data_IF_708993658690
#
_entry.id   IF_708993658690
#
_cell.length_a   1.000
_cell.length_b   1.000
_cell.length_c   1.000
_cell.angle_alpha   90.00
_cell.angle_beta   90.00
_cell.angle_gamma   90.00
#
_symmetry.space_group_name_H-M   'P 1'
#
loop_
_entity.id
_entity.type
_entity.pdbx_description
1 polymer ?
#
# COMPACT_ATOMS: atom_id res chain seq x y z
N UNK A 1 30.57 -22.55 17.79
CA UNK A 1 31.80 -23.56 18.18
C UNK A 1 33.30 -23.05 17.73
N UNK A 2 33.13 -21.58 17.46
CA UNK A 2 34.54 -21.23 16.30
C UNK A 2 35.16 -19.93 17.54
N UNK A 3 34.87 -19.72 18.51
CA UNK A 3 35.12 -18.63 19.42
C UNK A 3 36.14 -19.22 20.13
N UNK A 4 36.31 -20.91 20.42
CA UNK A 4 37.75 -21.20 20.88
C UNK A 4 38.95 -21.50 20.57
N UNK A 5 38.85 -21.16 19.04
CA UNK A 5 40.18 -21.20 17.69
C UNK A 5 40.73 -19.60 17.74
N UNK A 6 40.73 -19.09 18.00
CA UNK A 6 41.34 -17.58 18.17
C UNK A 6 42.59 -17.41 18.05
N UNK A 7 43.28 -18.15 18.27
CA UNK A 7 44.71 -18.42 17.90
C UNK A 7 45.34 -18.94 16.53
N UNK A 8 44.19 -19.52 16.06
CA UNK A 8 44.30 -20.29 14.64
C UNK A 8 43.28 -19.47 13.58
N UNK A 9 43.38 -18.04 13.59
CA UNK A 9 42.87 -16.93 12.40
C UNK A 9 43.31 -17.27 11.21
N UNK A 10 44.44 -17.26 11.12
CA UNK A 10 45.26 -17.22 9.50
C UNK A 10 44.86 -18.46 9.04
N UNK A 11 44.88 -20.07 10.12
CA UNK A 11 44.25 -21.23 9.69
C UNK A 11 42.99 -21.47 8.81
N UNK A 12 42.02 -20.35 10.03
CA UNK A 12 40.92 -20.82 9.59
C UNK A 12 40.58 -19.85 7.82
N UNK A 13 41.11 -18.45 7.66
CA UNK A 13 41.11 -17.72 6.85
C UNK A 13 41.32 -18.29 5.19
N UNK A 14 42.72 -19.53 5.84
CA UNK A 14 43.11 -20.23 4.45
C UNK A 14 41.76 -21.39 4.18
N UNK A 15 41.67 -22.06 4.92
CA UNK A 15 40.85 -22.74 4.98
C UNK A 15 39.30 -22.13 4.12
N UNK A 16 38.95 -21.02 4.33
CA UNK A 16 37.49 -20.64 3.83
C UNK A 16 38.05 -20.35 2.63
N UNK A 17 39.36 -19.51 1.96
CA UNK A 17 39.52 -19.59 1.16
C UNK A 17 39.71 -20.54 0.28
N UNK A 18 40.20 -21.85 0.48
CA UNK A 18 40.15 -23.22 0.22
C UNK A 18 38.84 -23.27 -0.79
N UNK A 19 37.94 -23.24 0.32
CA UNK A 19 36.60 -23.56 0.82
C UNK A 19 35.72 -22.16 -0.51
N UNK A 20 35.68 -21.50 -0.77
CA UNK A 20 35.43 -20.73 -2.24
C UNK A 20 36.30 -21.36 -2.85
N UNK A 21 37.35 -21.46 -3.55
CA UNK A 21 37.99 -22.38 -4.70
C UNK A 21 37.39 -23.39 -4.45
N UNK A 22 36.71 -24.07 -4.17
CA UNK A 22 36.02 -25.37 -4.19
C UNK A 22 34.71 -25.23 -4.53
N UNK A 23 33.60 -24.02 -3.99
CA UNK A 23 32.57 -23.37 -4.01
C UNK A 23 32.61 -22.93 -5.85
N UNK A 24 33.61 -22.89 -6.56
CA UNK A 24 33.79 -22.60 -7.93
C UNK A 24 33.45 -23.45 -8.64
N UNK A 25 33.71 -25.50 -8.02
CA UNK A 25 33.94 -26.25 -9.27
C UNK A 25 32.56 -26.54 -9.63
N UNK A 26 32.20 -26.61 -10.67
CA UNK A 26 30.94 -26.75 -11.62
C UNK A 26 30.45 -27.93 -11.24
N UNK A 27 29.96 -28.58 -10.09
CA UNK A 27 29.53 -30.19 -9.38
C UNK A 27 29.01 -30.02 -8.28
N UNK A 28 27.37 -30.05 -8.81
CA UNK A 28 26.22 -30.10 -7.51
C UNK A 28 26.32 -30.65 -6.38
N UNK A 29 27.11 -31.45 -6.54
CA UNK A 29 27.28 -32.43 -5.16
C UNK A 29 28.38 -31.73 -4.19
N UNK A 30 29.28 -30.75 -4.95
CA UNK A 30 29.91 -30.11 -4.28
C UNK A 30 29.61 -28.93 -3.68
N UNK A 31 28.73 -28.18 -4.53
CA UNK A 31 27.86 -27.21 -4.47
C UNK A 31 27.05 -27.64 -3.34
N UNK A 32 26.32 -28.76 -2.54
CA UNK A 32 25.65 -29.47 -2.18
C UNK A 32 26.27 -29.04 -0.66
N UNK A 33 27.38 -29.42 -0.86
CA UNK A 33 28.88 -29.99 0.52
C UNK A 33 28.92 -28.53 1.09
N UNK A 34 29.39 -27.24 -0.08
CA UNK A 34 29.92 -25.97 0.21
C UNK A 34 28.82 -25.26 0.86
N UNK A 35 27.69 -25.42 0.19
CA UNK A 35 26.17 -24.59 0.85
C UNK A 35 26.06 -24.73 2.27
N UNK A 36 25.76 -26.05 2.83
CA UNK A 36 25.69 -26.42 3.91
C UNK A 36 26.64 -25.36 5.10
N UNK A 37 28.01 -25.69 4.98
CA UNK A 37 29.00 -24.83 5.08
C UNK A 37 28.77 -23.10 5.24
N UNK A 38 28.50 -22.51 4.37
CA UNK A 38 28.01 -21.21 3.86
C UNK A 38 27.18 -20.72 4.91
N UNK A 39 25.95 -21.43 4.93
CA UNK A 39 24.64 -21.41 5.64
C UNK A 39 25.45 -21.36 7.03
N UNK A 40 26.02 -22.06 8.13
CA UNK A 40 26.22 -21.95 9.17
C UNK A 40 27.41 -20.96 9.34
N UNK A 41 27.96 -20.15 8.43
CA UNK A 41 28.96 -19.51 8.48
C UNK A 41 28.62 -17.82 8.12
N UNK A 42 27.66 -17.53 7.17
CA UNK A 42 27.18 -16.31 6.48
C UNK A 42 26.29 -15.61 8.00
N UNK A 43 26.24 -16.27 9.14
CA UNK A 43 25.66 -15.63 10.00
C UNK A 43 27.17 -14.74 11.05
N UNK A 44 28.15 -15.33 10.71
CA UNK A 44 29.26 -14.64 12.05
C UNK A 44 29.53 -13.13 11.16
N UNK A 45 30.01 -12.48 12.28
CA UNK A 45 30.75 -11.05 11.92
C UNK A 45 31.62 -10.36 11.56
N UNK A 46 32.82 -11.84 11.67
CA UNK A 46 34.43 -10.97 11.55
C UNK A 46 34.74 -11.43 10.24
N UNK A 47 34.42 -12.46 9.06
CA UNK A 47 35.02 -12.64 8.02
C UNK A 47 34.42 -11.61 6.76
N UNK A 48 34.27 -10.54 6.81
CA UNK A 48 33.63 -9.65 5.65
C UNK A 48 34.04 -9.76 3.97
N UNK A 49 35.36 -9.78 3.92
CA UNK A 49 36.06 -9.72 2.69
C UNK A 49 35.65 -11.77 2.12
N UNK A 50 35.50 -12.29 3.02
CA UNK A 50 35.23 -13.68 2.71
C UNK A 50 33.53 -14.17 2.38
N UNK A 51 32.67 -13.26 2.77
CA UNK A 51 31.39 -13.10 2.43
C UNK A 51 31.44 -12.23 0.94
N UNK A 52 32.21 -11.44 1.03
CA UNK A 52 32.14 -10.34 -0.56
C UNK A 52 32.19 -11.55 -1.73
N UNK A 53 33.58 -12.42 -1.42
CA UNK A 53 33.79 -13.01 -2.09
C UNK A 53 32.76 -14.26 -2.50
N UNK A 54 32.48 -14.54 -1.46
CA UNK A 54 31.51 -15.57 -1.37
C UNK A 54 30.03 -14.87 -1.99
N UNK A 55 29.46 -14.19 -2.31
CA UNK A 55 28.31 -13.39 -2.84
C UNK A 55 28.45 -13.65 -4.00
N UNK A 56 29.50 -13.50 -4.69
CA UNK A 56 30.37 -13.40 -6.38
C UNK A 56 29.99 -14.93 -6.64
N UNK A 57 30.93 -15.64 -5.59
CA UNK A 57 30.88 -17.19 -6.23
C UNK A 57 29.67 -17.68 -6.50
N UNK A 58 28.49 -17.16 -5.07
CA UNK A 58 26.93 -17.82 -5.50
C UNK A 58 26.61 -17.73 -6.61
N UNK A 59 26.67 -15.89 -6.77
CA UNK A 59 26.12 -15.28 -8.41
C UNK A 59 26.82 -16.03 -9.50
N UNK A 60 27.76 -16.79 -9.57
CA UNK A 60 28.42 -17.21 -10.59
C UNK A 60 28.22 -18.95 -10.66
N UNK A 61 27.39 -19.19 -9.34
CA UNK A 61 27.26 -20.71 -9.08
C UNK A 61 26.11 -21.27 -8.90
N UNK A 62 25.13 -20.39 -9.13
CA UNK A 62 23.71 -20.27 -8.93
C UNK A 62 23.00 -21.94 -9.50
N UNK A 63 22.67 -22.37 -8.82
CA UNK A 63 21.79 -23.58 -9.62
C UNK A 63 20.32 -23.17 -9.90
N UNK A 64 19.70 -23.11 -11.21
CA UNK A 64 18.43 -22.89 -11.58
C UNK A 64 17.41 -23.98 -10.96
N UNK A 65 16.19 -23.21 -10.46
CA UNK A 65 15.50 -23.63 -9.43
C UNK A 65 14.97 -25.17 -9.83
N UNK A 66 15.00 -25.46 -11.60
CA UNK A 66 14.54 -26.82 -11.88
C UNK A 66 14.74 -26.64 -13.79
N UNK A 67 15.49 -27.95 -13.42
CA UNK A 67 15.68 -27.94 -15.22
C UNK A 67 14.80 -28.74 -15.71
N UNK A 68 13.86 -28.17 -16.94
CA UNK A 68 13.01 -28.38 -17.72
C UNK A 68 13.53 -29.25 -19.12
N UNK A 69 13.34 -30.53 -18.97
CA UNK A 69 13.44 -31.25 -20.83
C UNK A 69 11.79 -31.06 -21.50
N UNK A 70 12.22 -30.52 -22.30
CA UNK A 70 10.89 -30.84 -23.36
C UNK A 70 11.17 -32.45 -24.10
N UNK A 71 10.19 -33.10 -24.03
CA UNK A 71 10.73 -34.25 -25.17
C UNK A 71 9.19 -34.46 -25.85
N UNK A 72 9.71 -34.28 -26.95
CA UNK A 72 8.40 -34.51 -28.06
C UNK A 72 8.00 -35.96 -28.22
N UNK A 73 6.79 -36.24 -28.15
CA UNK A 73 6.28 -37.29 -28.31
C UNK A 73 5.74 -37.75 -29.89
N UNK A 74 5.93 -38.96 -30.48
CA UNK A 74 5.83 -39.56 -31.41
C UNK A 74 5.03 -38.98 -32.24
N UNK A 75 4.18 -38.45 -31.82
CA UNK A 75 2.91 -37.78 -32.44
C UNK A 75 3.15 -36.22 -32.57
N UNK A 76 4.34 -35.76 -32.13
CA UNK A 76 4.49 -33.95 -31.98
C UNK A 76 3.86 -33.39 -31.43
N UNK A 77 3.77 -34.19 -30.10
CA UNK A 77 3.47 -32.73 -28.74
C UNK A 77 4.55 -32.57 -27.75
N UNK A 78 4.64 -31.51 -27.41
CA UNK A 78 5.49 -31.29 -26.64
C UNK A 78 4.71 -31.70 -25.12
N UNK A 79 5.32 -33.19 -24.44
CA UNK A 79 5.32 -33.46 -22.72
C UNK A 79 5.74 -32.36 -22.33
N UNK A 80 5.82 -32.05 -21.12
CA UNK A 80 7.02 -31.22 -19.95
C UNK A 80 7.26 -32.48 -19.10
N UNK A 81 8.35 -32.77 -19.20
CA UNK A 81 8.59 -34.06 -17.51
C UNK A 81 9.47 -33.29 -16.88
N UNK A 82 8.69 -32.90 -15.69
CA UNK A 82 9.53 -32.67 -14.72
C UNK A 82 10.50 -33.31 -14.21
N UNK A 83 11.77 -32.96 -14.08
CA UNK A 83 12.94 -33.90 -13.47
C UNK A 83 12.89 -33.54 -11.93
N UNK A 84 12.40 -34.10 -11.03
CA UNK A 84 11.88 -34.07 -10.10
C UNK A 84 13.45 -34.26 -9.41
N UNK A 85 14.37 -33.92 -9.43
CA UNK A 85 15.55 -33.55 -8.50
C UNK A 85 15.13 -32.62 -7.51
N UNK A 86 14.80 -33.51 -6.35
CA UNK A 86 14.28 -32.37 -4.66
C UNK A 86 15.18 -31.84 -4.51
N UNK A 87 16.36 -32.75 -4.64
CA UNK A 87 18.13 -32.07 -3.92
C UNK A 87 18.52 -30.45 -4.70
N UNK A 88 17.84 -30.43 -6.09
CA UNK A 88 17.85 -28.99 -6.88
C UNK A 88 17.44 -27.28 -5.83
N UNK A 89 16.14 -27.69 -6.06
CA UNK A 89 15.28 -26.78 -5.45
C UNK A 89 16.01 -26.69 -4.20
N UNK A 90 15.79 -27.79 -3.08
CA UNK A 90 16.72 -27.32 -1.86
C UNK A 90 17.90 -26.47 -1.96
N UNK A 91 19.00 -26.97 -2.77
CA UNK A 91 19.99 -26.13 -3.16
C UNK A 91 19.92 -24.89 -3.65
N UNK A 92 19.01 -24.42 -4.43
CA UNK A 92 18.42 -22.90 -4.74
C UNK A 92 17.87 -22.01 -3.16
N UNK A 93 17.14 -22.78 -2.47
CA UNK A 93 16.73 -22.26 -1.81
C UNK A 93 17.65 -21.91 -0.68
N UNK A 94 18.59 -22.47 -0.09
CA UNK A 94 20.07 -22.58 0.69
C UNK A 94 20.70 -21.53 0.25
N UNK A 95 21.10 -21.52 -1.51
CA UNK A 95 21.72 -20.80 -2.05
C UNK A 95 21.20 -19.09 -1.78
N UNK A 96 20.18 -19.08 -1.96
CA UNK A 96 19.23 -17.44 -1.73
C UNK A 96 19.38 -17.62 -0.50
N UNK A 97 19.17 -18.36 0.23
CA UNK A 97 19.14 -17.41 1.90
C UNK A 97 20.77 -16.80 2.21
N UNK A 98 21.94 -17.84 1.66
CA UNK A 98 22.79 -17.03 1.86
C UNK A 98 23.37 -15.48 1.33
N UNK A 99 22.62 -16.02 -0.23
CA UNK A 99 22.77 -14.44 -0.66
C UNK A 99 21.96 -13.31 -0.19
N UNK A 100 20.53 -13.84 0.35
CA UNK A 100 20.15 -12.53 0.60
C UNK A 100 20.27 -11.96 2.67
N UNK A 101 21.26 -13.23 3.06
CA UNK A 101 22.27 -12.90 4.56
C UNK A 101 23.27 -12.16 4.41
N UNK A 102 23.96 -12.04 3.27
CA UNK A 102 24.94 -11.26 2.42
C UNK A 102 24.73 -10.47 2.59
N UNK A 103 23.41 -9.84 1.45
CA UNK A 103 22.87 -8.52 1.31
C UNK A 103 22.16 -7.57 2.04
N UNK A 104 21.46 -8.30 2.74
CA UNK A 104 21.66 -7.89 4.58
C UNK A 104 22.50 -6.74 4.95
N UNK A 105 23.60 -7.43 5.13
CA UNK A 105 24.93 -7.44 5.89
C UNK A 105 26.22 -5.98 4.80
N UNK A 106 26.27 -6.20 4.05
CA UNK A 106 26.64 -5.20 2.99
C UNK A 106 26.20 -5.24 1.48
N UNK A 107 24.78 -4.03 1.68
CA UNK A 107 24.24 -3.48 0.85
C UNK A 107 25.40 -2.69 -0.42
N UNK A 108 26.02 -1.85 -0.15
CA UNK A 108 27.07 -0.95 -0.67
C UNK A 108 28.06 -2.04 -1.29
N UNK A 109 28.62 -3.45 -0.82
CA UNK A 109 29.32 -4.08 -1.58
C UNK A 109 28.05 -4.60 -2.68
N UNK A 110 26.87 -5.72 -2.75
CA UNK A 110 26.18 -5.87 -3.69
C UNK A 110 25.60 -4.73 -4.70
N UNK A 111 26.06 -3.53 -3.93
CA UNK A 111 25.46 -2.26 -5.41
C UNK A 111 26.67 -2.23 -6.11
N UNK A 112 27.66 -2.47 -5.49
CA UNK A 112 29.82 -2.25 -6.35
C UNK A 112 29.49 -3.33 -7.27
N UNK A 113 28.63 -4.79 -6.96
CA UNK A 113 29.08 -5.95 -7.77
C UNK A 113 27.71 -6.20 -9.04
N UNK A 114 26.65 -5.38 -8.44
CA UNK A 114 25.61 -5.11 -9.51
C UNK A 114 26.51 -4.28 -10.48
N UNK A 115 26.92 -3.34 -10.20
CA UNK A 115 27.64 -1.88 -10.74
C UNK A 115 28.77 -2.49 -12.01
N UNK A 116 29.90 -3.55 -11.13
CA UNK A 116 30.79 -3.90 -12.13
C UNK A 116 30.72 -4.63 -12.94
N UNK A 117 29.23 -5.48 -12.60
CA UNK A 117 28.87 -6.90 -13.37
C UNK A 117 28.28 -6.90 -14.41
N UNK A 118 27.02 -5.45 -14.87
CA UNK A 118 26.24 -5.38 -16.03
C UNK A 118 25.07 -6.10 -15.49
N UNK A 119 24.96 -6.68 -14.45
CA UNK A 119 23.53 -7.42 -14.03
C UNK A 119 22.38 -6.68 -14.35
N UNK A 120 22.40 -5.36 -14.05
CA UNK A 120 20.88 -4.26 -14.26
C UNK A 120 20.89 -4.91 -16.18
N UNK A 121 21.51 -4.80 -16.90
CA UNK A 121 21.23 -5.24 -18.51
C UNK A 121 20.48 -6.80 -18.53
N UNK A 122 21.47 -7.76 -18.35
CA UNK A 122 20.88 -8.37 -17.75
C UNK A 122 19.69 -9.14 -17.39
N UNK A 123 19.23 -8.62 -16.00
CA UNK A 123 17.73 -7.93 -15.68
C UNK A 123 16.88 -8.08 -16.55
N UNK A 124 17.07 -7.02 -17.01
CA UNK A 124 16.24 -6.38 -18.42
C UNK A 124 16.09 -7.38 -19.37
N UNK A 125 17.12 -7.98 -19.62
CA UNK A 125 17.12 -9.16 -21.20
C UNK A 125 16.29 -10.56 -19.91
N UNK A 126 16.54 -10.56 -18.76
CA UNK A 126 15.28 -12.04 -18.14
C UNK A 126 14.31 -11.54 -18.25
N UNK A 127 13.92 -10.00 -17.52
CA UNK A 127 12.72 -9.23 -17.81
C UNK A 127 11.83 -9.73 -18.92
N UNK A 128 12.28 -9.06 -20.14
CA UNK A 128 11.97 -8.77 -21.46
C UNK A 128 11.63 -10.57 -21.68
N UNK A 129 12.31 -11.42 -21.95
CA UNK A 129 12.84 -12.70 -22.24
C UNK A 129 10.99 -13.53 -21.25
N UNK A 130 11.00 -13.33 -20.11
CA UNK A 130 9.59 -14.07 -19.54
C UNK A 130 8.54 -13.02 -19.46
N UNK A 131 8.54 -11.32 -20.49
CA UNK A 131 7.34 -11.08 -20.92
C UNK A 131 6.99 -11.71 -21.82
N UNK A 132 7.64 -12.32 -22.96
CA UNK A 132 7.21 -13.04 -24.33
C UNK A 132 6.68 -14.62 -24.34
N UNK A 133 6.95 -15.27 -23.78
CA UNK A 133 6.19 -16.47 -22.79
C UNK A 133 4.93 -16.51 -22.18
N UNK A 134 3.59 -16.21 -22.77
CA UNK A 134 2.14 -16.01 -22.19
C UNK A 134 2.31 -17.31 -22.01
N UNK A 135 2.10 -18.17 -22.27
CA UNK A 135 1.59 -20.25 -22.06
C UNK A 135 2.30 -20.87 -20.53
N UNK A 136 3.34 -19.81 -19.91
CA UNK A 136 4.15 -20.88 -18.73
C UNK A 136 3.78 -19.75 -18.05
N UNK A 137 3.79 -20.75 -16.49
CA UNK A 137 3.65 -20.33 -14.88
C UNK A 137 5.06 -19.47 -14.82
N UNK A 138 6.30 -20.16 -15.05
CA UNK A 138 7.85 -19.93 -14.96
C UNK A 138 7.99 -18.36 -15.24
N UNK A 139 7.28 -17.82 -16.15
CA UNK A 139 7.83 -16.42 -16.80
C UNK A 139 7.26 -15.41 -15.68
N UNK A 140 6.14 -15.50 -15.20
CA UNK A 140 5.55 -14.94 -13.89
C UNK A 140 6.09 -15.12 -12.18
N UNK A 141 6.59 -15.91 -12.34
CA UNK A 141 7.76 -16.23 -10.91
C UNK A 141 8.85 -15.18 -11.43
N UNK A 142 9.19 -15.66 -12.14
CA UNK A 142 10.61 -14.75 -12.54
C UNK A 142 10.55 -12.97 -13.11
N UNK A 143 9.68 -12.55 -13.37
CA UNK A 143 8.88 -11.32 -13.63
C UNK A 143 8.71 -10.79 -11.91
N UNK A 144 8.10 -11.96 -11.10
CA UNK A 144 8.04 -11.59 -9.59
C UNK A 144 9.15 -11.42 -8.80
N UNK A 145 10.41 -12.11 -9.28
CA UNK A 145 11.46 -12.45 -8.75
C UNK A 145 12.76 -11.10 -8.98
N UNK A 146 12.97 -10.93 -9.84
CA UNK A 146 13.10 -9.64 -10.31
C UNK A 146 12.57 -8.44 -9.54
N UNK A 147 11.36 -7.94 -9.48
CA UNK A 147 10.60 -6.58 -8.84
C UNK A 147 11.14 -6.91 -7.59
N UNK A 148 11.10 -8.32 -7.08
CA UNK A 148 11.07 -8.45 -5.54
C UNK A 148 13.11 -7.68 -4.89
N UNK A 149 13.59 -8.92 -6.29
CA UNK A 149 15.14 -8.55 -5.82
C UNK A 149 15.43 -7.02 -6.00
N UNK A 150 14.41 -5.71 -6.94
CA UNK A 150 15.07 -4.56 -6.93
C UNK A 150 14.24 -3.99 -5.49
N UNK A 151 12.93 -4.50 -4.75
CA UNK A 151 12.16 -3.96 -3.95
C UNK A 151 13.60 -4.13 -2.60
N UNK A 152 13.79 -5.29 -2.25
CA UNK A 152 15.05 -5.55 -1.84
C UNK A 152 16.51 -4.66 -2.13
N UNK A 153 16.63 -4.87 -2.82
CA UNK A 153 17.78 -3.67 -3.30
C UNK A 153 17.44 -1.82 -2.53
N UNK A 154 16.20 -1.66 -3.24
CA UNK A 154 15.94 0.08 -2.72
C UNK A 154 16.02 -0.02 -1.33
N UNK A 155 15.29 -1.21 -0.32
CA UNK A 155 15.14 -0.87 0.75
C UNK A 155 16.60 -0.91 1.79
N UNK A 156 17.69 -1.87 1.13
CA UNK A 156 18.79 -1.92 1.17
C UNK A 156 19.90 -0.72 1.60
N UNK A 157 18.94 0.33 0.52
CA UNK A 157 19.83 1.91 0.68
C UNK A 157 19.73 2.51 1.58
N UNK A 158 20.88 3.13 1.98
CA UNK A 158 21.28 3.32 3.24
C UNK A 158 21.82 5.00 2.92
N UNK A 159 22.13 5.23 1.99
CA UNK A 159 22.84 6.42 1.00
C UNK A 159 22.16 6.86 -0.28
N UNK A 160 22.43 7.96 -0.62
CA UNK A 160 22.24 8.45 -1.87
C UNK A 160 22.36 7.94 -3.01
N UNK A 161 21.41 7.48 -3.82
CA UNK A 161 21.34 6.21 -5.12
C UNK A 161 21.23 7.08 -6.31
N UNK A 162 22.18 7.15 -7.71
CA UNK A 162 21.90 7.54 -8.41
C UNK A 162 20.50 6.32 -8.98
N UNK A 163 19.56 6.97 -9.08
CA UNK A 163 18.56 6.30 -9.53
C UNK A 163 18.66 6.02 -11.31
N UNK A 164 19.36 6.44 -12.17
CA UNK A 164 19.57 6.83 -13.39
C UNK A 164 20.41 5.34 -14.05
N UNK A 165 20.89 4.58 -12.51
CA UNK A 165 21.30 2.89 -12.98
C UNK A 165 20.36 2.07 -13.33
N UNK A 166 19.01 2.43 -12.46
CA UNK A 166 18.21 1.62 -12.30
C UNK A 166 16.89 2.09 -13.36
N UNK A 167 17.16 2.97 -14.18
CA UNK A 167 15.79 3.55 -14.58
C UNK A 167 15.20 2.59 -15.81
N UNK A 168 16.59 1.90 -16.78
CA UNK A 168 15.63 1.51 -17.80
C UNK A 168 15.08 -0.01 -17.43
N UNK A 169 15.76 -0.61 -16.29
CA UNK A 169 14.27 -1.32 -15.42
C UNK A 169 13.40 -1.07 -14.92
N UNK A 170 13.18 -0.03 -14.54
CA UNK A 170 12.01 0.74 -13.97
C UNK A 170 11.22 1.11 -14.84
N UNK A 171 11.31 1.30 -15.99
CA UNK A 171 10.72 1.83 -17.46
C UNK A 171 10.20 0.56 -17.76
N UNK A 172 11.16 -0.66 -17.78
CA UNK A 172 10.80 -1.73 -18.74
C UNK A 172 9.52 -2.53 -17.96
N UNK A 173 9.16 -2.95 -16.54
CA UNK A 173 8.31 -2.98 -15.29
C UNK A 173 7.17 -2.57 -15.34
N UNK A 174 7.26 -0.39 -15.31
CA UNK A 174 6.33 0.00 -15.58
C UNK A 174 5.51 -0.60 -17.02
N UNK A 175 6.29 -0.46 -18.43
CA UNK A 175 5.86 -0.47 -19.50
C UNK A 175 4.76 -2.11 -19.53
N UNK A 176 5.64 -3.19 -19.22
CA UNK A 176 4.50 -4.37 -18.64
C UNK A 176 3.69 -4.19 -17.89
N UNK A 177 3.35 -3.33 -16.47
CA UNK A 177 2.18 -3.53 -15.91
C UNK A 177 1.31 -2.81 -16.41
N UNK A 178 1.23 -1.51 -17.08
CA UNK A 178 0.25 -1.29 -18.32
C UNK A 178 -0.18 -1.71 -19.40
N UNK A 179 0.65 -2.84 -19.46
CA UNK A 179 0.18 -3.52 -20.86
C UNK A 179 -0.88 -4.92 -20.30
N UNK A 180 -0.49 -5.07 -18.81
CA UNK A 180 -0.85 -6.34 -18.05
C UNK A 180 -2.11 -6.55 -17.82
N UNK A 181 -3.02 -5.64 -18.03
CA UNK A 181 -4.44 -5.35 -17.66
C UNK A 181 -4.88 -6.17 -16.26
N UNK A 182 -5.42 -7.26 -16.56
CA UNK A 182 -6.34 -7.44 -15.22
C UNK A 182 -4.76 -8.83 -14.32
N UNK A 183 -3.43 -9.05 -15.07
CA UNK A 183 -2.84 -9.59 -14.77
C UNK A 183 -1.09 -8.84 -14.19
N UNK A 184 -1.77 -7.36 -13.83
CA UNK A 184 -1.01 -6.75 -12.92
C UNK A 184 -0.35 -7.23 -11.97
N UNK A 185 1.13 -7.51 -11.86
CA UNK A 185 1.86 -7.39 -10.51
C UNK A 185 1.57 -6.57 -9.61
N UNK A 186 0.75 -6.85 -8.19
CA UNK A 186 0.77 -5.62 -6.66
C UNK A 186 2.38 -5.13 -6.55
N UNK A 187 3.58 -6.32 -6.63
CA UNK A 187 4.70 -5.54 -6.31
C UNK A 187 5.37 -4.87 -6.89
N UNK A 188 4.73 -4.31 -8.30
CA UNK A 188 5.26 -3.36 -8.92
C UNK A 188 4.80 -1.49 -8.32
N UNK A 189 3.64 -1.32 -7.65
CA UNK A 189 3.07 -0.82 -6.44
C UNK A 189 3.45 -0.35 -5.79
N UNK A 190 4.42 -1.80 -5.08
CA UNK A 190 5.34 -1.29 -3.88
C UNK A 190 6.57 -0.98 -4.45
N UNK A 191 6.91 -1.64 -5.13
CA UNK A 191 8.73 -1.09 -5.14
C UNK A 191 8.14 0.41 -5.73
N UNK A 192 7.38 1.18 -6.22
CA UNK A 192 7.12 2.66 -6.30
C UNK A 192 7.11 3.49 -5.03
N UNK A 193 6.18 2.72 -4.35
CA UNK A 193 5.97 3.32 -2.66
C UNK A 193 7.52 2.99 -2.23
N UNK A 194 8.62 1.96 -2.05
CA UNK A 194 9.43 2.09 -1.60
C UNK A 194 11.03 3.30 -2.22
N UNK A 195 10.58 3.18 -3.38
CA UNK A 195 11.34 4.66 -4.41
C UNK A 195 11.21 5.82 -3.65
N UNK A 196 9.49 6.06 -4.07
CA UNK A 196 9.22 7.64 -3.03
C UNK A 196 9.56 7.69 -1.90
N UNK A 197 9.64 6.61 -0.98
CA UNK A 197 9.56 6.85 0.54
C UNK A 197 11.15 7.01 0.70
N UNK A 198 12.06 5.96 0.04
CA UNK A 198 13.37 6.21 0.14
C UNK A 198 14.39 7.23 -0.55
N UNK A 199 13.98 7.93 -1.15
CA UNK A 199 14.86 8.41 -1.95
C UNK A 199 14.69 9.91 -1.94
N UNK A 200 15.31 10.95 -1.21
CA UNK A 200 15.57 12.09 -0.53
C UNK A 200 15.85 13.13 -1.57
N UNK A 201 17.03 13.23 -2.13
CA UNK A 201 17.61 14.19 -3.15
C UNK A 201 17.18 13.66 -4.44
N UNK A 202 16.06 13.92 -5.40
CA UNK A 202 15.99 13.54 -7.25
C UNK A 202 17.14 13.85 -7.95
N UNK A 203 17.31 12.52 -8.71
CA UNK A 203 17.90 13.55 -9.91
C UNK A 203 17.12 14.47 -11.01
N UNK A 204 17.20 15.88 -11.15
CA UNK A 204 16.48 16.74 -11.34
C UNK A 204 15.77 16.44 -12.77
N UNK A 205 16.97 15.97 -13.75
CA UNK A 205 16.94 15.14 -15.10
C UNK A 205 15.55 14.05 -15.20
N UNK A 206 15.58 13.23 -14.73
CA UNK A 206 15.34 11.68 -14.44
C UNK A 206 13.66 11.77 -13.56
N UNK A 207 14.06 12.54 -12.18
CA UNK A 207 12.44 12.51 -11.10
C UNK A 207 11.58 12.76 -11.93
N UNK A 208 11.34 13.95 -12.75
CA UNK A 208 9.85 14.03 -12.99
C UNK A 208 9.45 13.50 -14.03
N UNK A 209 9.81 12.52 -14.63
CA UNK A 209 9.69 11.59 -15.75
C UNK A 209 9.29 10.24 -14.54
N UNK A 210 9.67 9.72 -14.21
CA UNK A 210 9.18 8.86 -12.94
C UNK A 210 8.00 9.01 -12.09
N UNK A 211 8.13 9.82 -11.58
CA UNK A 211 6.91 10.97 -11.14
C UNK A 211 5.50 10.89 -11.91
N UNK A 212 5.48 11.28 -13.00
CA UNK A 212 4.82 11.49 -13.98
C UNK A 212 4.24 9.79 -14.45
N UNK A 213 4.73 9.20 -14.57
CA UNK A 213 4.79 7.51 -14.72
C UNK A 213 3.97 6.98 -13.86
N UNK A 214 4.08 7.24 -12.62
CA UNK A 214 3.64 6.59 -11.59
C UNK A 214 2.52 7.10 -11.32
N UNK A 215 2.17 8.56 -11.14
CA UNK A 215 1.03 9.39 -11.04
C UNK A 215 -0.49 8.55 -12.05
N UNK A 216 0.39 8.35 -13.72
CA UNK A 216 -0.31 7.66 -14.94
C UNK A 216 -0.50 6.18 -14.44
N UNK A 217 0.50 5.64 -13.98
CA UNK A 217 0.19 4.15 -13.60
C UNK A 217 -0.75 4.17 -12.37
N UNK A 218 -1.14 4.97 -11.54
CA UNK A 218 -2.36 5.23 -10.28
C UNK A 218 -3.20 5.16 -10.45
N UNK A 219 -3.36 6.43 -11.63
CA UNK A 219 -4.70 7.10 -12.00
C UNK A 219 -5.15 6.49 -13.06
N UNK A 220 -4.39 6.61 -14.26
CA UNK A 220 -5.41 6.00 -15.65
C UNK A 220 -5.61 4.25 -15.55
N UNK A 221 -4.11 3.88 -15.00
CA UNK A 221 -4.52 2.12 -15.77
C UNK A 221 -5.08 1.48 -14.00
N UNK A 222 -4.62 1.97 -12.87
CA UNK A 222 -4.78 0.92 -11.72
C UNK A 222 -6.00 1.65 -11.09
N UNK A 223 -6.52 2.58 -11.05
CA UNK A 223 -7.82 3.30 -10.57
C UNK A 223 -9.10 2.29 -10.86
N UNK A 224 -9.04 2.20 -12.39
CA UNK A 224 -10.14 1.86 -12.98
C UNK A 224 -10.68 0.46 -12.72
N UNK A 225 -9.31 -0.05 -12.64
CA UNK A 225 -9.82 -1.84 -12.13
C UNK A 225 -10.52 -1.89 -10.64
N UNK A 226 -10.10 -0.36 -10.00
CA UNK A 226 -10.59 -0.96 -8.23
C UNK A 226 -12.28 -0.12 -8.05
N UNK A 227 -12.42 1.15 -8.71
CA UNK A 227 -13.32 1.68 -8.79
C UNK A 227 -14.62 0.71 -8.94
N UNK A 228 -14.78 -0.65 -9.62
CA UNK A 228 -15.96 -1.23 -9.80
C UNK A 228 -16.86 -1.77 -8.70
N UNK A 229 -15.88 -2.65 -7.59
CA UNK A 229 -16.50 -2.62 -6.48
C UNK A 229 -15.23 -2.79 -5.32
N UNK A 230 -15.66 -3.40 -4.39
CA UNK A 230 -14.74 -3.49 -2.93
C UNK A 230 -14.41 -4.47 -2.75
N UNK A 231 -14.06 -5.45 -3.94
CA UNK A 231 -13.89 -7.14 -3.17
C UNK A 231 -12.66 -7.57 -4.42
N UNK A 232 -12.89 -6.76 -5.66
CA UNK A 232 -11.13 -7.79 -6.46
C UNK A 232 -9.82 -7.18 -6.48
N UNK A 233 -9.01 -7.92 -7.02
CA UNK A 233 -7.74 -6.89 -6.51
C UNK A 233 -7.21 -6.88 -5.05
N UNK A 234 -7.68 -7.58 -3.86
CA UNK A 234 -7.11 -7.00 -2.84
C UNK A 234 -5.63 -6.56 -2.61
N UNK A 235 -5.02 -7.67 -3.02
CA UNK A 235 -3.30 -7.23 -3.06
C UNK A 235 -2.98 -5.98 -3.88
N UNK A 236 -4.05 -5.70 -4.72
CA UNK A 236 -3.15 -4.61 -5.87
C UNK A 236 -4.21 -3.07 -5.12
N UNK A 237 -5.07 -3.52 -4.29
CA UNK A 237 -5.64 -2.39 -3.73
C UNK A 237 -5.21 -1.86 -2.28
N UNK A 238 -4.35 -2.70 -1.65
CA UNK A 238 -4.00 -2.18 -0.43
C UNK A 238 -2.21 -1.88 -0.94
N UNK A 239 -1.66 -2.31 -1.86
CA UNK A 239 -0.71 -1.49 -3.03
C UNK A 239 -0.45 -0.44 -2.76
N UNK A 240 -2.06 -0.36 -3.87
CA UNK A 240 -2.41 1.42 -4.36
C UNK A 240 -2.64 2.10 -3.60
N UNK A 241 -3.43 2.00 -2.20
CA UNK A 241 -3.15 3.17 -1.25
C UNK A 241 -2.19 3.53 -0.51
N UNK A 242 -0.98 2.18 -0.55
CA UNK A 242 0.06 2.54 0.18
C UNK A 242 0.84 3.67 -0.92
N UNK A 243 0.87 3.52 -1.74
CA UNK A 243 1.36 4.33 -3.08
C UNK A 243 0.60 5.52 -2.86
N UNK A 244 -0.46 5.43 -3.10
CA UNK A 244 -0.89 6.91 -2.61
C UNK A 244 -1.15 7.66 -2.23
N UNK A 245 -0.96 7.42 -0.39
CA UNK A 245 -0.20 7.92 0.80
C UNK A 245 0.95 8.30 0.60
N UNK A 246 2.16 7.86 0.18
CA UNK A 246 3.53 8.35 -0.06
C UNK A 246 3.75 9.47 -1.08
N UNK A 247 2.80 9.31 -2.10
CA UNK A 247 2.89 9.96 -2.76
C UNK A 247 2.19 11.69 -2.70
N UNK A 248 1.08 11.44 -1.84
CA UNK A 248 0.46 12.89 -1.27
C UNK A 248 0.72 12.68 -0.18
N UNK A 249 2.08 12.68 0.69
CA UNK A 249 3.07 12.52 1.87
C UNK A 249 3.77 13.78 1.38
N UNK A 250 4.26 13.32 0.10
CA UNK A 250 6.05 13.86 -0.58
C UNK A 250 5.62 14.85 -1.41
N UNK A 251 4.40 14.77 -2.09
CA UNK A 251 4.30 15.90 -2.89
C UNK A 251 2.95 16.87 -3.25
N UNK A 252 2.55 16.76 -1.79
CA UNK A 252 1.10 17.68 -1.58
C UNK A 252 1.35 19.19 -2.30
N UNK A 253 2.74 19.93 -1.91
CA UNK A 253 2.37 21.48 -2.29
C UNK A 253 1.81 21.33 -3.91
N UNK A 254 2.64 20.56 -4.77
CA UNK A 254 2.26 20.42 -6.24
C UNK A 254 0.88 19.58 -6.24
N UNK A 255 0.38 18.79 -5.43
CA UNK A 255 -0.76 18.49 -5.92
C UNK A 255 -1.78 19.61 -5.96
N UNK A 256 -1.92 20.12 -4.49
CA UNK A 256 -2.60 21.86 -4.58
C UNK A 256 -2.58 22.68 -5.81
N UNK A 257 -1.69 22.54 -6.26
CA UNK A 257 -1.06 23.38 -7.12
C UNK A 257 -1.91 22.94 -8.43
N UNK A 258 -2.07 21.21 -8.60
CA UNK A 258 -2.76 20.61 -9.75
C UNK A 258 -4.08 20.62 -9.89
N UNK A 259 -5.32 20.91 -9.86
CA UNK A 259 -6.40 21.04 -9.65
C UNK A 259 -6.93 19.66 -9.90
N UNK A 260 -6.68 18.77 -11.52
CA UNK A 260 -7.12 17.43 -11.36
C UNK A 260 -6.78 16.76 -10.97
N UNK A 261 -5.24 16.91 -10.71
CA UNK A 261 -4.51 15.81 -9.67
C UNK A 261 -4.89 15.95 -8.30
N UNK A 262 -5.54 16.95 -8.34
CA UNK A 262 -5.78 17.34 -6.58
C UNK A 262 -7.67 16.16 -6.87
N UNK A 263 -8.33 16.57 -7.24
CA UNK A 263 -9.49 16.25 -6.99
C UNK A 263 -9.89 14.27 -7.55
N UNK A 264 -8.83 13.84 -8.14
CA UNK A 264 -8.36 13.09 -8.37
C UNK A 264 -7.69 12.01 -7.00
N UNK A 265 -7.23 12.86 -6.17
CA UNK A 265 -6.64 12.64 -5.12
C UNK A 265 -7.90 12.44 -4.14
N UNK A 266 -8.61 13.16 -3.95
CA UNK A 266 -9.57 13.32 -2.70
C UNK A 266 -10.76 12.31 -3.11
N UNK A 267 -10.86 12.34 -4.80
CA UNK A 267 -11.90 11.14 -4.81
C UNK A 267 -11.55 9.78 -4.57
N UNK A 268 -10.35 9.27 -4.74
CA UNK A 268 -9.33 7.94 -3.92
C UNK A 268 -9.71 8.07 -2.58
N UNK A 269 -9.00 8.97 -1.57
CA UNK A 269 -8.85 9.16 -0.77
C UNK A 269 -10.79 9.21 0.12
N UNK A 270 -11.47 9.38 -0.60
CA UNK A 270 -13.00 9.23 0.06
C UNK A 270 -13.69 8.34 -0.30
N UNK A 271 -13.27 7.64 -1.71
CA UNK A 271 -13.57 5.65 -1.87
C UNK A 271 -12.65 5.17 -1.01
N UNK A 272 -12.16 5.41 -0.30
CA UNK A 272 -10.76 4.70 0.16
C UNK A 272 -11.20 4.29 2.13
N UNK A 273 -12.26 5.75 2.64
CA UNK A 273 -12.60 5.60 3.80
C UNK A 273 -13.57 4.92 3.68
N UNK A 274 -14.47 4.29 2.59
CA UNK A 274 -15.74 3.39 2.63
C UNK A 274 -15.60 2.17 2.70
N UNK A 275 -13.94 1.58 2.40
CA UNK A 275 -13.36 -0.01 2.71
C UNK A 275 -14.00 -0.35 4.45
N UNK A 276 -14.34 -1.66 4.30
CA UNK A 276 -14.95 -2.97 5.53
C UNK A 276 -13.22 -3.25 5.50
N UNK A 277 -12.24 -3.06 4.63
CA UNK A 277 -10.80 -3.48 5.08
C UNK A 277 -10.04 -2.99 5.67
N UNK A 278 -9.48 -2.88 6.83
CA UNK A 278 -8.82 -1.86 7.90
C UNK A 278 -7.92 -1.28 7.61
N UNK A 279 -7.03 -2.15 6.95
CA UNK A 279 -5.99 -1.61 6.20
C UNK A 279 -5.65 -0.54 5.42
N UNK A 280 -6.88 -0.44 4.20
CA UNK A 280 -7.16 1.09 3.27
C UNK A 280 -8.09 1.39 3.82
N UNK A 281 -8.72 1.46 4.86
CA UNK A 281 -9.46 2.62 5.60
C UNK A 281 -8.62 3.31 6.33
N UNK A 282 -7.75 2.25 7.15
CA UNK A 282 -7.21 3.34 7.87
C UNK A 282 -6.16 4.02 7.54
N UNK A 283 -5.95 3.38 5.94
CA UNK A 283 -4.29 4.63 5.42
C UNK A 283 -5.19 6.00 4.67
N UNK A 284 -6.42 5.35 3.93
CA UNK A 284 -7.42 6.73 3.64
C UNK A 284 -7.46 7.66 4.42
N UNK A 285 -7.97 7.52 5.32
CA UNK A 285 -7.93 8.24 6.88
C UNK A 285 -7.03 9.02 7.37
N UNK A 286 -6.17 8.36 7.25
CA UNK A 286 -5.02 8.91 8.24
C UNK A 286 -4.47 9.84 6.86
N UNK A 287 -4.23 9.50 5.42
CA UNK A 287 -4.49 10.41 3.95
C UNK A 287 -5.00 11.79 4.11
N UNK A 288 -6.12 11.85 4.96
CA UNK A 288 -7.45 12.44 4.48
C UNK A 288 -6.81 13.65 5.68
N UNK A 289 -6.68 13.27 6.99
CA UNK A 289 -6.02 13.93 8.13
C UNK A 289 -4.84 14.51 7.14
N UNK A 290 -3.82 13.93 7.35
CA UNK A 290 -2.71 15.00 6.13
C UNK A 290 -2.64 15.66 5.45
N UNK A 291 -3.99 15.37 4.68
CA UNK A 291 -4.41 16.33 3.49
C UNK A 291 -4.79 18.00 4.22
N UNK A 292 -6.07 17.76 4.59
CA UNK A 292 -6.95 18.66 5.76
C UNK A 292 -5.60 19.58 6.62
N UNK A 293 -4.68 18.88 7.19
CA UNK A 293 -3.66 19.39 8.23
C UNK A 293 -2.46 19.78 6.99
N UNK A 294 -2.18 20.04 5.62
CA UNK A 294 -1.64 20.49 4.36
C UNK A 294 -2.09 21.90 4.22
N UNK A 295 -3.72 21.37 3.83
CA UNK A 295 -4.64 22.58 2.84
C UNK A 295 -4.25 23.86 4.22
N UNK A 296 -4.38 23.68 5.51
CA UNK A 296 -4.46 24.92 6.61
C UNK A 296 -3.05 25.73 6.37
N UNK A 297 -1.96 24.87 5.82
CA UNK A 297 -0.77 25.65 5.70
C UNK A 297 -0.55 25.86 4.34
N UNK A 298 -1.61 26.23 3.60
CA UNK A 298 -0.77 26.61 2.51
C UNK A 298 -1.61 28.26 2.17
N UNK A 299 -1.31 28.56 1.23
CA UNK A 299 -1.38 30.35 1.08
C UNK A 299 -2.84 30.32 0.82
N UNK A 300 -3.18 31.14 1.18
CA UNK A 300 -4.56 31.96 1.34
C UNK A 300 -5.66 31.71 0.08
N UNK A 301 -5.34 31.89 -0.87
CA UNK A 301 -6.07 31.67 -2.09
C UNK A 301 -6.63 30.00 -2.33
N UNK A 302 -5.41 29.37 -2.10
CA UNK A 302 -5.40 27.79 -2.44
C UNK A 302 -6.34 27.18 -0.95
N UNK A 303 -5.58 27.67 -0.42
CA UNK A 303 -6.53 27.02 1.04
C UNK A 303 -8.20 27.20 0.98
N UNK A 304 -8.28 28.63 0.45
CA UNK A 304 -10.08 29.13 0.18
C UNK A 304 -9.97 28.12 -1.22
N UNK A 305 -9.86 27.95 -2.13
CA UNK A 305 -10.13 26.67 -3.14
C UNK A 305 -10.40 25.52 -2.77
N UNK A 306 -9.67 24.90 -2.19
CA UNK A 306 -9.74 23.42 -1.51
C UNK A 306 -10.92 23.78 -0.78
N UNK A 307 -10.79 24.49 0.39
CA UNK A 307 -12.14 24.38 1.67
C UNK A 307 -13.38 24.72 0.93
N UNK A 308 -13.64 25.74 -0.31
CA UNK A 308 -14.70 25.93 -0.84
C UNK A 308 -14.98 24.74 -1.72
N UNK A 309 -14.31 23.70 -2.76
CA UNK A 309 -14.55 22.81 -3.05
C UNK A 309 -14.74 21.51 -2.27
N UNK A 310 -14.20 21.38 -1.69
CA UNK A 310 -13.91 19.67 -0.71
C UNK A 310 -14.69 19.65 0.47
N UNK A 311 -14.46 20.61 1.21
CA UNK A 311 -15.14 20.65 3.17
C UNK A 311 -15.89 19.94 3.19
N UNK A 312 -17.16 20.45 2.29
CA UNK A 312 -18.51 19.75 2.50
C UNK A 312 -18.56 18.73 2.43
N UNK A 313 -18.18 17.99 1.07
CA UNK A 313 -18.12 16.78 0.83
C UNK A 313 -17.10 15.92 1.72
N UNK A 314 -15.77 16.43 2.23
CA UNK A 314 -15.26 15.02 2.89
C UNK A 314 -15.89 15.15 4.54
N UNK A 315 -16.44 16.38 4.81
CA UNK A 315 -17.35 16.01 5.74
C UNK A 315 -18.76 15.37 5.71
N UNK A 316 -19.38 15.01 4.58
CA UNK A 316 -20.56 14.42 4.86
C UNK A 316 -20.24 13.19 4.31
N UNK A 317 -19.34 12.84 3.66
CA UNK A 317 -18.48 11.40 3.63
C UNK A 317 -17.89 10.65 4.56
N UNK A 318 -17.08 11.25 5.81
CA UNK A 318 -17.42 11.04 6.95
C UNK A 318 -18.43 10.76 7.85
N UNK A 319 -19.21 11.37 7.85
CA UNK A 319 -20.41 11.50 8.95
C UNK A 319 -21.21 10.60 8.07
N UNK A 320 -21.22 9.97 6.99
CA UNK A 320 -21.98 8.95 6.31
C UNK A 320 -21.22 7.47 6.81
N UNK A 321 -20.08 7.52 6.23
CA UNK A 321 -19.22 6.15 7.21
C UNK A 321 -19.35 5.61 8.79
N UNK A 322 -19.43 6.88 9.66
CA UNK A 322 -19.20 6.71 10.84
C UNK A 322 -20.55 6.37 11.43
N UNK A 323 -21.67 6.96 10.77
CA UNK A 323 -23.11 6.34 10.75
C UNK A 323 -23.50 4.46 10.79
N UNK A 324 -22.65 4.68 9.34
CA UNK A 324 -22.78 3.00 8.93
C UNK A 324 -22.02 2.13 9.32
N UNK A 325 -23.53 1.14 10.35
CA UNK A 325 -22.71 0.19 11.02
C UNK A 325 -21.38 -0.65 10.89
N UNK A 326 -21.43 -1.15 9.44
CA UNK A 326 -20.32 -1.39 8.55
C UNK A 326 -18.59 -1.06 8.37
N UNK A 327 -18.85 -0.09 8.79
CA UNK A 327 -17.97 0.88 8.72
C UNK A 327 -17.44 1.39 9.64
N UNK A 328 -17.39 1.01 10.53
CA UNK A 328 -17.05 1.76 12.00
C UNK A 328 -15.39 0.98 12.60
N UNK A 329 -15.01 0.25 11.48
CA UNK A 329 -13.49 -0.30 11.79
C UNK A 329 -12.54 0.73 11.77
N UNK A 330 -13.03 2.67 11.38
CA UNK A 330 -12.09 3.17 11.53
C UNK A 330 -12.64 4.38 12.65
N UNK A 331 -13.71 4.26 13.59
CA UNK A 331 -14.39 5.11 14.16
C UNK A 331 -13.02 6.21 14.88
N UNK A 332 -11.69 6.22 15.48
CA UNK A 332 -11.11 7.14 15.99
C UNK A 332 -10.96 7.51 14.93
N UNK A 333 -10.45 7.13 13.75
CA UNK A 333 -9.78 8.58 12.63
C UNK A 333 -10.93 9.30 12.13
N UNK A 334 -11.86 8.88 11.61
CA UNK A 334 -13.14 9.48 11.52
C UNK A 334 -13.83 10.36 12.33
N UNK A 335 -13.65 10.33 13.93
CA UNK A 335 -14.03 11.20 14.72
C UNK A 335 -13.05 12.12 14.75
N UNK A 336 -11.74 12.22 14.64
CA UNK A 336 -10.74 12.79 14.61
C UNK A 336 -10.60 14.14 13.34
N UNK A 337 -11.27 13.45 11.66
CA UNK A 337 -11.05 14.14 10.81
C UNK A 337 -12.50 15.07 11.27
N UNK A 338 -13.79 14.69 11.73
CA UNK A 338 -14.72 15.66 11.88
C UNK A 338 -14.61 16.52 13.05
N UNK A 339 -14.21 16.28 14.59
CA UNK A 339 -13.59 16.93 15.30
C UNK A 339 -13.13 18.44 14.43
N UNK A 340 -11.36 17.92 13.94
CA UNK A 340 -11.23 18.45 13.29
C UNK A 340 -11.70 19.66 12.97
N UNK A 341 -12.13 19.26 11.62
CA UNK A 341 -13.11 20.24 10.41
C UNK A 341 -14.20 21.05 11.38
N UNK A 342 -14.99 20.52 12.07
CA UNK A 342 -15.75 21.86 13.01
C UNK A 342 -14.89 22.81 13.80
N UNK A 343 -13.82 22.56 14.52
CA UNK A 343 -13.12 22.59 15.32
C UNK A 343 -12.35 24.40 14.52
N UNK A 344 -12.14 23.88 13.10
CA UNK A 344 -11.43 24.83 11.87
C UNK A 344 -12.86 26.02 11.57
N UNK A 345 -13.70 25.74 11.74
CA UNK A 345 -14.73 26.63 11.81
C UNK A 345 -14.91 27.11 12.64
N UNK A 346 -15.01 26.74 14.31
CA UNK A 346 -15.42 27.07 15.51
C UNK A 346 -13.89 28.60 15.58
N UNK A 347 -13.15 27.71 15.23
CA UNK A 347 -11.81 28.89 15.99
C UNK A 347 -11.90 30.06 14.43
N UNK A 348 -12.49 30.27 13.83
CA UNK A 348 -12.22 30.96 12.04
C UNK A 348 -11.30 30.77 11.28
N UNK A 349 -10.11 29.63 11.37
CA UNK A 349 -9.18 29.21 10.64
C UNK A 349 -9.97 28.89 9.18
N UNK A 350 -10.90 28.79 8.71
CA UNK A 350 -11.45 28.96 7.28
C UNK A 350 -12.28 30.09 7.29
N UNK A 351 -11.85 31.33 6.15
CA UNK A 351 -12.31 32.42 5.97
C UNK A 351 -13.31 32.27 4.70
N UNK A 352 -13.02 31.58 3.92
CA UNK A 352 -14.13 31.30 3.08
C UNK A 352 -15.04 30.94 3.21
N UNK A 353 -16.07 31.15 2.11
CA UNK A 353 -17.34 30.37 2.12
C UNK A 353 -17.55 29.05 2.30
N UNK A 354 -17.76 28.21 2.66
CA UNK A 354 -17.57 26.58 2.56
C UNK A 354 -19.19 26.12 1.70
N UNK A 355 -20.35 27.00 1.10
CA UNK A 355 -21.34 26.53 0.69
C UNK A 355 -21.58 26.95 -0.34
N UNK A 356 -22.33 26.86 -1.42
CA UNK A 356 -22.37 27.47 -2.47
C UNK A 356 -23.68 28.50 -1.90
N UNK A 357 -24.04 30.21 -2.42
CA UNK A 357 -25.15 30.82 -2.37
C UNK A 357 -26.17 30.95 -2.88
N UNK A 358 -26.40 30.08 -3.98
CA UNK A 358 -27.63 29.47 -4.79
C UNK A 358 -28.33 28.18 -4.38
N UNK A 359 -27.37 27.60 -3.50
CA UNK A 359 -27.73 26.23 -2.69
C UNK A 359 -28.84 26.23 -1.28
N UNK A 360 -28.34 27.63 -0.53
CA UNK A 360 -29.11 27.84 0.65
C UNK A 360 -30.30 29.17 0.37
N UNK A 361 -31.43 28.93 1.81
CA UNK A 361 -32.06 29.76 1.68
C UNK A 361 -31.68 31.40 2.07
N UNK A 362 -30.96 31.27 3.20
CA UNK A 362 -30.03 32.49 3.47
C UNK A 362 -28.50 33.26 3.21
N UNK A 363 -28.17 33.38 2.22
CA UNK A 363 -26.79 33.50 1.43
C UNK A 363 -25.90 34.70 2.28
N UNK A 364 -26.40 34.50 3.73
CA UNK A 364 -25.66 35.98 4.43
C UNK A 364 -25.22 34.73 5.67
N UNK A 365 -25.26 33.94 6.01
CA UNK A 365 -25.31 32.76 7.11
C UNK A 365 -24.20 32.60 7.12
N UNK A 366 -23.21 32.43 8.36
CA UNK A 366 -21.60 32.01 8.98
C UNK A 366 -22.12 30.79 8.71
N UNK A 367 -20.78 30.10 7.93
CA UNK A 367 -19.74 29.07 7.88
C UNK A 367 -20.77 27.96 8.71
N UNK A 368 -20.34 28.45 10.45
CA UNK A 368 -21.13 27.56 11.75
C UNK A 368 -22.37 27.29 11.54
N UNK A 369 -23.45 28.11 10.85
CA UNK A 369 -24.65 28.40 11.30
C UNK A 369 -25.17 27.41 9.72
N UNK A 370 -24.33 27.53 8.75
CA UNK A 370 -24.65 26.75 7.56
C UNK A 370 -24.53 25.19 8.37
N UNK A 371 -23.26 24.73 8.84
CA UNK A 371 -22.99 23.71 9.20
C UNK A 371 -23.58 22.81 10.11
N UNK A 372 -24.11 23.77 11.52
CA UNK A 372 -25.40 22.94 12.30
C UNK A 372 -26.23 22.65 11.81
N UNK A 373 -26.83 23.73 11.01
CA UNK A 373 -28.31 22.99 9.92
C UNK A 373 -27.70 22.16 8.85
N UNK A 374 -27.12 22.27 8.20
CA UNK A 374 -26.35 20.86 7.22
C UNK A 374 -26.22 19.47 8.13
N UNK A 375 -26.03 19.50 9.15
CA UNK A 375 -25.73 17.89 9.68
C UNK A 375 -27.08 17.71 10.35
N UNK A 376 -27.54 18.83 11.00
CA UNK A 376 -28.84 18.46 11.52
C UNK A 376 -29.66 18.18 10.88
N UNK A 377 -29.51 18.42 9.29
CA UNK A 377 -30.85 17.84 8.48
C UNK A 377 -30.37 16.43 7.85
N UNK A 378 -29.10 16.55 7.79
CA UNK A 378 -28.48 14.83 7.70
C UNK A 378 -28.63 14.06 8.68
N UNK A 379 -28.94 14.15 10.03
CA UNK A 379 -29.16 13.45 10.97
C UNK A 379 -30.75 12.91 10.84
N UNK A 380 -31.19 13.84 10.77
CA UNK A 380 -32.93 14.35 10.89
C UNK A 380 -33.18 13.04 9.45
N UNK A 381 -32.50 13.04 8.34
CA UNK A 381 -33.04 12.22 7.48
C UNK A 381 -32.72 10.82 7.62
N UNK A 382 -30.99 10.51 8.13
CA UNK A 382 -30.95 9.53 8.71
C UNK A 382 -31.77 8.66 9.27
N UNK A 383 -31.92 9.32 10.26
CA UNK A 383 -32.42 8.44 11.96
C UNK A 383 -34.32 9.49 12.06
N UNK A 384 -34.80 8.87 11.07
CA UNK A 384 -36.28 10.25 11.16
C UNK A 384 -37.24 9.45 12.76
N UNK A 385 -36.69 8.39 12.84
CA UNK A 385 -37.10 8.08 14.65
C UNK A 385 -36.68 8.95 15.62
N UNK A 386 -35.61 9.84 15.64
CA UNK A 386 -35.15 10.79 17.02
C UNK A 386 -35.89 12.22 16.73
N UNK A 387 -36.08 11.97 18.06
CA UNK A 387 -36.32 13.62 18.51
C UNK A 387 -35.71 14.57 17.91
N UNK A 388 -36.07 15.41 17.10
CA UNK A 388 -35.09 16.52 16.52
C UNK A 388 -34.90 17.42 17.72
N UNK A 389 -35.27 17.25 18.88
CA UNK A 389 -34.59 18.23 19.62
C UNK A 389 -33.47 17.22 20.40
N UNK A 390 -32.81 16.58 20.42
CA UNK A 390 -32.36 15.26 20.96
C UNK A 390 -30.77 15.69 20.01
N UNK A 391 -31.08 15.06 18.35
CA UNK A 391 -30.24 15.56 17.09
C UNK A 391 -29.57 17.10 17.52
N UNK A 392 -30.39 18.06 17.81
CA UNK A 392 -30.09 19.25 18.23
C UNK A 392 -28.66 19.39 19.39
N UNK A 393 -29.17 18.95 20.57
CA UNK A 393 -28.55 19.03 22.00
C UNK A 393 -26.84 18.21 20.78
N UNK A 394 -26.93 16.99 20.45
CA UNK A 394 -25.84 16.37 19.52
C UNK A 394 -25.23 17.96 19.28
N UNK A 395 -25.90 18.22 17.90
CA UNK A 395 -24.94 18.75 16.98
C UNK A 395 -24.12 20.00 17.48
N UNK A 396 -24.77 20.35 18.93
CA UNK A 396 -24.34 21.79 19.65
C UNK A 396 -23.03 21.21 20.03
N UNK A 397 -23.31 19.82 21.01
CA UNK A 397 -21.99 19.29 21.73
C UNK A 397 -20.87 19.11 20.79
N UNK A 398 -20.97 19.23 19.01
CA UNK A 398 -20.16 17.88 18.72
C UNK A 398 -19.54 19.53 18.25
N UNK A 399 -19.51 20.54 17.73
CA UNK A 399 -19.03 21.86 17.82
C UNK A 399 -18.65 22.21 19.25
N UNK A 400 -19.32 22.61 20.73
CA UNK A 400 -18.71 22.89 21.90
C UNK A 400 -17.53 21.86 22.41
N UNK A 401 -17.64 21.10 22.07
CA UNK A 401 -16.66 19.86 22.28
C UNK A 401 -15.09 19.68 21.29
N UNK A 402 -15.51 20.26 19.98
CA UNK A 402 -14.16 19.90 18.50
C UNK A 402 -13.10 20.20 19.11
N UNK A 403 -12.68 21.05 20.12
CA UNK A 403 -11.15 20.97 20.79
C UNK A 403 -10.43 19.96 21.70
N UNK A 404 -12.36 19.15 22.48
CA UNK A 404 -11.51 17.89 23.27
C UNK A 404 -11.73 16.80 22.50
N UNK A 405 -11.01 16.25 21.86
CA UNK A 405 -10.85 15.14 21.02
C UNK A 405 -12.03 14.33 21.88
N UNK A 406 -11.17 13.49 22.87
CA UNK A 406 -11.72 12.52 23.78
C UNK A 406 -12.97 12.71 24.63
N UNK A 407 -13.18 13.73 24.68
CA UNK A 407 -14.63 14.05 25.09
C UNK A 407 -15.53 13.50 24.00
N UNK A 408 -15.29 14.52 22.69
CA UNK A 408 -16.02 14.45 21.08
C UNK A 408 -16.14 12.67 21.43
N UNK A 409 -15.10 12.30 21.15
CA UNK A 409 -15.60 10.89 20.59
C UNK A 409 -16.34 10.01 21.97
N UNK A 410 -16.24 10.37 22.78
CA UNK A 410 -17.29 9.42 23.95
C UNK A 410 -18.64 10.03 23.75
N UNK A 411 -18.86 11.63 23.45
CA UNK A 411 -20.48 11.42 23.43
C UNK A 411 -20.86 10.95 21.49
N UNK A 412 -19.48 11.28 20.96
CA UNK A 412 -20.60 10.08 19.39
C UNK A 412 -20.55 9.00 19.87
N UNK A 413 -19.92 7.91 20.60
CA UNK A 413 -19.42 6.96 21.00
C UNK A 413 -21.16 6.27 21.49
N UNK A 414 -21.59 7.01 22.54
CA UNK A 414 -22.66 7.05 23.45
C UNK A 414 -23.99 7.44 22.20
N UNK A 415 -23.69 8.76 21.42
CA UNK A 415 -25.16 8.39 20.55
C UNK A 415 -24.78 7.53 19.57
N UNK A 416 -24.00 6.85 18.89
CA UNK A 416 -23.82 5.53 18.26
C UNK A 416 -24.50 4.27 18.66
N UNK A 417 -24.41 4.45 20.53
CA UNK A 417 -25.05 3.32 20.93
C UNK A 417 -26.48 3.29 21.54
N UNK A 418 -27.21 4.66 21.37
CA UNK A 418 -28.15 5.11 21.65
C UNK A 418 -29.02 4.36 20.40
N UNK A 419 -28.68 5.09 19.35
CA UNK A 419 -29.26 4.69 17.60
C UNK A 419 -29.38 3.28 17.94
N UNK A 420 -28.21 2.72 18.32
CA UNK A 420 -28.41 1.51 18.10
C UNK A 420 -29.70 0.32 18.39
N UNK A 421 -29.57 1.20 20.03
CA UNK A 421 -30.59 0.04 20.66
C UNK A 421 -32.48 0.81 19.96
N UNK A 422 -32.44 2.09 19.72
CA UNK A 422 -33.89 2.76 19.03
C UNK A 422 -33.58 1.84 17.81
N UNK A 423 -33.06 1.38 17.06
CA UNK A 423 -33.47 0.56 15.61
C UNK A 423 -33.23 -1.09 16.66
N UNK A 424 -32.65 -1.29 16.78
CA UNK A 424 -32.78 -3.03 17.56
C UNK A 424 -34.24 -3.05 18.16
N UNK A 425 -34.90 -2.31 18.69
CA UNK A 425 -36.36 -1.86 19.39
C UNK A 425 -37.22 -1.65 18.53
N UNK A 426 -37.27 -1.16 17.64
CA UNK A 426 -37.72 -0.98 15.78
C UNK A 426 -38.05 -2.04 15.52
N UNK A 427 -37.02 -2.91 15.56
CA UNK A 427 -36.93 -3.80 14.40
C UNK A 427 -37.16 -5.25 14.93
N UNK A 428 -37.28 -5.20 16.25
CA UNK A 428 -38.20 -6.33 17.09
C UNK A 428 -39.92 -5.80 17.00
N UNK A 429 -39.91 -4.91 17.02
CA UNK A 429 -41.83 -4.45 17.12
C UNK A 429 -42.47 -5.09 15.62
N UNK A 430 -41.53 -4.27 14.28
CA UNK A 430 -42.04 -5.24 13.31
C UNK A 430 -42.15 -6.33 13.28
N UNK A 431 -40.71 -7.58 13.84
CA UNK A 431 -41.42 -8.63 14.08
C UNK A 431 -42.36 -9.35 14.33
N UNK A 432 -42.40 -8.59 15.60
CA UNK A 432 -43.67 -9.18 16.80
C UNK A 432 -45.41 -8.68 15.84
N UNK A 433 -44.68 -7.74 14.45
CA UNK A 433 -46.62 -7.82 14.36
C UNK A 433 -46.66 -8.36 13.21
N UNK A 434 -45.51 -8.43 12.15
CA UNK A 434 -45.11 -9.99 11.10
C UNK A 434 -45.71 -10.94 11.56
N UNK A 435 -45.47 -11.48 12.90
CA UNK A 435 -45.65 -12.48 13.63
C UNK A 435 -47.21 -12.95 13.44
N UNK A 436 -47.76 -11.95 14.51
CA UNK A 436 -48.76 -12.17 15.15
C UNK A 436 -50.02 -11.51 13.38
N UNK A 437 -49.75 -10.71 12.86
CA UNK A 437 -50.71 -10.74 11.38
C UNK A 437 -50.83 -12.23 10.55
N UNK A 438 -49.49 -12.96 10.26
CA UNK A 438 -49.09 -14.39 10.34
C UNK A 438 -50.43 -15.58 10.74
N UNK A 439 -49.66 -15.12 12.20
CA UNK A 439 -51.10 -15.82 12.77
C UNK A 439 -52.95 -15.77 12.62
N UNK A 440 -52.86 -14.49 12.64
CA UNK A 440 -54.11 -13.88 11.98
C UNK A 440 -54.48 -14.25 10.58
N UNK A 441 -53.72 -14.65 9.76
CA UNK A 441 -53.88 -15.29 8.70
C UNK A 441 -54.41 -17.13 8.42
N UNK A 442 -53.47 -16.94 9.23
CA UNK A 442 -54.19 -19.15 9.82
C UNK A 442 -55.15 -19.01 10.38
N UNK A 443 -55.33 -18.33 11.05
CA UNK A 443 -56.69 -18.12 11.75
C UNK A 443 -57.87 -18.15 10.46
N UNK A 444 -57.43 -17.04 9.49
CA UNK A 444 -58.80 -16.94 8.94
C UNK A 444 -59.11 -18.15 7.64
N UNK A 445 -57.66 -18.52 7.88
CA UNK A 445 -57.45 -19.73 6.52
C UNK A 445 -58.54 -21.52 7.25
N UNK A 446 -58.79 -21.29 8.77
CA UNK A 446 -59.42 -22.11 9.05
C UNK A 446 -61.14 -21.96 9.40
#
# INVERSE_FOLDING_TARGET
>A
MLTKYKDCINDIDQILVYLLSISRIPDIDICKICTGYWETFVEQDDYRQIQRELAVVITETMVMPNDILRVQDEDGEIIQEYIKQSDTAALYDSMQHILQAITKREPEFIQSVLHDRQIIPSLIECYKIANGDENSSLPKHIRKAVIQLLECFILSIHSQVDISEIQGLLQVIAADYVQSSDQREPLVLSLLANIFEKIDNPVATVWPAILNQTIDILFSHTLSMLIQNFSDFPEIRAQFYRLLEVIVKRYIQDIFRTPELLDSVINCIIWGTKHIQIEISHTALKTCLFVLDNALQEEDDVASQFFEIYYVRILTDTLEILLDPDCRNGFEYQTQIISKMLRMIQEGEIYTRVFSPEQVSNPLMSNMEFLQNYILDLLTNTYPLLQKSQLEVLVMGMFDYSDDLQRFQNDIQDFLIDIREVDEESVGYERAQEETEAELELLRNI
#
